data_IF_666743053312
#
_entry.id   IF_666743053312
#
_cell.length_a   1.000
_cell.length_b   1.000
_cell.length_c   1.000
_cell.angle_alpha   90.00
_cell.angle_beta   90.00
_cell.angle_gamma   90.00
#
_symmetry.space_group_name_H-M   'P 1'
#
loop_
_entity.id
_entity.type
_entity.pdbx_description
1 polymer ?
#
# COMPACT_ATOMS: atom_id res chain seq x y z
N UNK A 1 -23.15 -17.68 -16.95
CA UNK A 1 -21.70 -17.82 -16.21
C UNK A 1 -20.72 -16.87 -17.40
N UNK A 2 -20.18 -15.89 -16.77
CA UNK A 2 -19.67 -15.06 -17.55
C UNK A 2 -18.16 -15.61 -18.45
N UNK A 3 -17.89 -15.31 -19.34
CA UNK A 3 -16.65 -15.95 -20.40
C UNK A 3 -14.93 -15.24 -19.23
N UNK A 4 -14.56 -16.13 -19.37
CA UNK A 4 -13.27 -15.89 -18.40
C UNK A 4 -12.57 -15.12 -18.65
N UNK A 5 -12.34 -14.95 -20.18
CA UNK A 5 -11.61 -13.29 -20.98
C UNK A 5 -11.93 -12.18 -20.09
N UNK A 6 -13.73 -11.69 -20.18
CA UNK A 6 -14.57 -10.96 -19.89
C UNK A 6 -14.13 -10.66 -18.41
N UNK A 7 -13.90 -11.69 -17.39
CA UNK A 7 -13.60 -12.07 -16.08
C UNK A 7 -12.46 -11.29 -15.94
N UNK A 8 -11.07 -11.80 -16.51
CA UNK A 8 -10.18 -11.60 -16.58
C UNK A 8 -9.84 -9.95 -16.89
N UNK A 9 -10.25 -9.30 -17.42
CA UNK A 9 -10.71 -8.13 -18.40
C UNK A 9 -11.20 -7.41 -17.11
N UNK A 10 -12.22 -7.63 -16.34
CA UNK A 10 -12.98 -7.07 -15.13
C UNK A 10 -11.74 -7.02 -13.91
N UNK A 11 -11.21 -8.14 -14.03
CA UNK A 11 -10.19 -8.30 -12.31
C UNK A 11 -8.94 -7.21 -12.82
N UNK A 12 -8.36 -7.23 -14.15
CA UNK A 12 -7.34 -6.24 -14.35
C UNK A 12 -7.97 -4.87 -14.22
N UNK A 13 -8.83 -4.50 -14.84
CA UNK A 13 -9.34 -2.92 -14.25
C UNK A 13 -9.88 -2.57 -13.15
N UNK A 14 -10.15 -3.53 -12.09
CA UNK A 14 -10.25 -3.20 -10.80
C UNK A 14 -8.39 -3.25 -10.19
N UNK A 15 -7.72 -4.24 -10.59
CA UNK A 15 -6.42 -4.34 -10.31
C UNK A 15 -5.67 -2.82 -10.63
N UNK A 16 -5.94 -2.28 -11.41
CA UNK A 16 -5.11 -0.99 -12.32
C UNK A 16 -6.08 0.25 -11.29
N UNK A 17 -7.22 0.00 -10.94
CA UNK A 17 -8.20 1.27 -10.41
C UNK A 17 -7.42 1.30 -9.16
N UNK A 18 -7.25 0.15 -8.27
CA UNK A 18 -6.82 -0.17 -6.78
C UNK A 18 -5.17 0.70 -6.62
N UNK A 19 -4.85 0.33 -7.32
CA UNK A 19 -3.02 0.77 -7.90
C UNK A 19 -3.16 2.34 -7.90
N UNK A 20 -4.24 2.51 -8.54
CA UNK A 20 -3.78 4.37 -8.74
C UNK A 20 -4.49 5.31 -7.95
N UNK A 21 -5.93 4.53 -7.51
CA UNK A 21 -6.54 5.38 -6.66
C UNK A 21 -6.12 5.65 -5.02
N UNK A 22 -5.06 5.17 -4.88
CA UNK A 22 -4.26 5.18 -3.38
C UNK A 22 -2.72 4.52 -3.32
N UNK A 23 -1.74 5.04 -2.26
CA UNK A 23 -0.81 4.72 -2.13
C UNK A 23 -0.85 3.68 -1.43
N UNK A 24 0.23 2.79 -1.73
CA UNK A 24 0.32 1.69 -0.44
C UNK A 24 0.96 2.13 0.78
N UNK A 25 0.15 2.04 1.68
CA UNK A 25 0.36 2.89 3.24
C UNK A 25 -0.45 1.74 4.26
N UNK A 26 0.08 2.37 5.61
CA UNK A 26 -0.68 1.48 6.72
C UNK A 26 -1.35 2.65 7.26
N UNK A 27 -1.42 3.86 7.28
CA UNK A 27 -2.47 5.05 8.65
C UNK A 27 -3.74 5.09 8.68
N UNK A 28 -4.48 4.00 7.74
CA UNK A 28 -6.06 3.61 8.17
C UNK A 28 -6.08 2.80 9.16
N UNK A 29 -4.90 1.72 8.70
CA UNK A 29 -4.85 0.29 10.00
C UNK A 29 -4.17 0.77 11.23
N UNK A 30 -3.39 1.82 11.42
CA UNK A 30 -2.40 2.86 12.53
C UNK A 30 -3.53 3.01 13.44
N UNK A 31 -4.56 4.16 12.38
CA UNK A 31 -5.60 5.24 13.14
C UNK A 31 -6.69 3.74 13.92
N UNK A 32 -7.40 2.72 13.05
CA UNK A 32 -7.60 1.71 13.38
C UNK A 32 -7.23 1.30 14.90
N UNK A 33 -5.97 1.17 14.80
CA UNK A 33 -5.54 0.41 15.98
C UNK A 33 -5.26 1.25 17.06
N UNK A 34 -4.91 2.66 16.37
CA UNK A 34 -5.21 3.79 18.24
C UNK A 34 -6.44 3.38 18.46
N UNK A 35 -7.71 3.69 17.56
CA UNK A 35 -9.28 3.54 18.36
C UNK A 35 -9.45 2.35 18.66
N UNK A 36 -8.76 1.37 18.87
CA UNK A 36 -8.66 0.23 19.51
C UNK A 36 -8.08 -0.04 20.31
N UNK A 37 -6.96 0.23 20.82
CA UNK A 37 -5.90 0.37 21.75
C UNK A 37 -6.52 1.68 23.12
N UNK A 38 -7.38 2.66 22.28
CA UNK A 38 -8.01 3.91 22.82
C UNK A 38 -6.62 5.07 23.33
N UNK A 39 -6.10 4.93 22.18
CA UNK A 39 -4.40 5.74 22.26
C UNK A 39 -5.19 6.91 21.30
N UNK A 40 -3.98 7.93 21.71
CA UNK A 40 -4.12 9.23 20.44
C UNK A 40 -2.60 8.87 19.41
N UNK A 41 -2.98 10.01 18.62
CA UNK A 41 -1.35 10.49 17.82
C UNK A 41 -0.41 10.37 18.56
N UNK A 42 -0.50 11.48 19.44
CA UNK A 42 0.58 11.69 20.45
C UNK A 42 1.25 10.38 21.09
N UNK A 43 -0.13 9.81 22.02
CA UNK A 43 0.49 8.39 22.01
C UNK A 43 2.19 7.71 21.44
N UNK A 44 1.56 7.60 20.51
CA UNK A 44 2.03 6.61 19.10
C UNK A 44 3.65 7.51 19.12
N UNK A 45 3.39 8.83 19.15
CA UNK A 45 4.75 9.93 18.60
C UNK A 45 5.79 9.66 19.96
N UNK A 46 5.64 9.32 21.24
CA UNK A 46 5.79 9.39 22.32
C UNK A 46 6.50 8.24 22.70
N UNK A 47 5.66 7.15 22.64
CA UNK A 47 6.62 5.70 22.50
C UNK A 47 5.78 4.29 21.58
N UNK A 48 6.32 4.98 19.96
CA UNK A 48 5.70 3.96 19.11
C UNK A 48 5.93 2.80 19.38
N UNK A 49 7.08 2.01 20.18
CA UNK A 49 7.15 0.47 20.47
C UNK A 49 6.27 0.12 21.48
N UNK A 50 5.62 0.46 22.32
CA UNK A 50 4.70 0.77 23.68
C UNK A 50 3.13 0.97 23.20
N UNK A 51 3.13 2.07 22.30
CA UNK A 51 1.68 2.41 21.67
C UNK A 51 0.72 1.07 21.63
N UNK A 52 0.95 -0.15 20.87
CA UNK A 52 0.09 -0.95 20.66
C UNK A 52 0.90 -2.42 21.24
N UNK A 53 1.63 -2.35 22.52
CA UNK A 53 2.11 -3.44 23.06
C UNK A 53 1.34 -4.57 23.86
N UNK A 54 0.10 -4.02 24.51
CA UNK A 54 -0.76 -4.17 24.84
C UNK A 54 -2.21 -5.07 24.10
N UNK A 55 -2.25 -5.11 22.81
CA UNK A 55 -2.93 -5.79 22.00
C UNK A 55 -2.56 -7.17 21.38
N UNK A 56 -2.88 -7.98 21.85
CA UNK A 56 -2.71 -9.00 21.35
C UNK A 56 -3.51 -9.85 19.54
N UNK A 57 -3.24 -10.73 19.34
CA UNK A 57 -4.39 -11.29 18.20
C UNK A 57 -5.66 -11.28 18.30
N UNK A 58 -6.09 -12.11 19.37
CA UNK A 58 -7.30 -12.31 19.79
C UNK A 58 -8.28 -10.94 20.13
N UNK A 59 -7.60 -9.93 20.36
CA UNK A 59 -8.32 -8.79 20.86
C UNK A 59 -8.67 -7.92 19.26
N UNK A 60 -7.75 -8.25 18.39
CA UNK A 60 -7.61 -7.65 17.23
C UNK A 60 -8.43 -8.50 16.47
N UNK A 61 -8.97 -9.60 16.23
CA UNK A 61 -10.08 -10.56 15.93
C UNK A 61 -11.00 -10.17 16.36
N UNK A 62 -11.26 -10.36 17.64
CA UNK A 62 -12.31 -9.39 18.27
C UNK A 62 -12.99 -8.20 17.78
N UNK A 63 -11.84 -7.37 17.25
CA UNK A 63 -12.16 -6.01 16.83
C UNK A 63 -12.62 -6.12 15.54
N UNK A 64 -12.19 -7.27 14.60
CA UNK A 64 -12.37 -7.28 13.24
C UNK A 64 -14.07 -8.04 12.87
N UNK A 65 -14.44 -9.05 14.34
CA UNK A 65 -15.51 -9.48 14.10
C UNK A 65 -16.60 -8.99 14.44
N UNK A 66 -16.77 -7.89 15.38
CA UNK A 66 -17.50 -6.58 15.70
C UNK A 66 -17.74 -5.88 14.65
N UNK A 67 -17.58 -5.95 13.53
CA UNK A 67 -18.00 -5.27 12.56
C UNK A 67 -17.86 -3.80 12.29
N UNK A 68 -16.69 -3.15 13.28
CA UNK A 68 -16.36 -2.03 13.40
C UNK A 68 -16.43 -1.37 12.23
N UNK A 69 -17.35 0.20 12.34
CA UNK A 69 -17.51 0.88 11.09
C UNK A 69 -15.89 1.26 10.40
N UNK A 70 -14.94 1.19 10.85
CA UNK A 70 -13.64 1.67 10.45
C UNK A 70 -12.99 0.93 10.03
N UNK A 71 -13.56 -0.90 10.19
CA UNK A 71 -12.66 -1.95 9.35
C UNK A 71 -12.98 -1.72 8.12
N UNK A 72 -14.81 -1.53 7.62
CA UNK A 72 -14.73 -1.64 6.20
C UNK A 72 -13.98 -0.20 5.87
N UNK A 73 -13.99 0.56 6.05
CA UNK A 73 -13.17 2.03 5.87
C UNK A 73 -11.58 1.44 5.53
N UNK A 74 -10.91 0.65 6.63
CA UNK A 74 -9.75 0.17 6.37
C UNK A 74 -9.60 -0.27 4.86
N UNK A 75 -9.87 -1.92 4.90
CA UNK A 75 -9.63 -2.68 3.50
C UNK A 75 -11.02 -2.40 2.29
N UNK A 76 -11.57 -2.01 2.16
CA UNK A 76 -12.83 -1.07 1.62
C UNK A 76 -11.86 0.27 0.48
N UNK A 77 -11.43 1.03 1.79
CA UNK A 77 -10.89 2.44 1.16
C UNK A 77 -9.76 1.89 0.16
N UNK A 78 -9.57 3.61 -0.45
CA UNK A 78 -8.87 3.83 -1.43
C UNK A 78 -6.64 3.32 -1.30
N UNK A 79 -6.54 3.27 0.19
CA UNK A 79 -4.98 2.93 0.26
C UNK A 79 -5.08 1.96 0.82
N UNK A 80 -3.70 1.13 0.99
CA UNK A 80 -3.76 0.20 2.12
C UNK A 80 -2.75 -0.73 1.39
N UNK A 81 -2.30 -1.40 2.38
CA UNK A 81 -1.18 -2.81 2.23
C UNK A 81 -1.77 -3.91 1.22
N UNK A 82 -0.96 -4.98 1.16
CA UNK A 82 -1.23 -6.12 -0.10
C UNK A 82 -2.53 -6.68 0.64
N UNK A 83 -2.96 -6.94 1.94
CA UNK A 83 -4.33 -7.54 2.34
C UNK A 83 -5.28 -6.39 1.55
N UNK A 84 -5.16 -5.48 2.46
CA UNK A 84 -6.07 -4.01 1.40
C UNK A 84 -6.27 -4.25 0.25
N UNK A 85 -5.32 -4.30 -0.55
CA UNK A 85 -5.15 -4.38 -2.23
C UNK A 85 -6.01 -5.69 -2.48
N UNK A 86 -5.41 -7.05 -2.11
CA UNK A 86 -6.34 -8.08 -2.66
C UNK A 86 -7.40 -7.86 -2.46
N UNK A 87 -8.09 -7.66 -1.26
CA UNK A 87 -9.45 -7.72 -0.44
C UNK A 87 -10.38 -6.93 -1.20
N UNK A 88 -9.98 -5.33 -1.48
CA UNK A 88 -10.42 -5.13 -2.18
C UNK A 88 -11.06 -5.07 -3.41
N UNK A 89 -9.87 -5.78 -4.41
CA UNK A 89 -10.13 -6.09 -5.53
C UNK A 89 -11.42 -7.26 -5.28
N UNK A 90 -11.04 -8.14 -4.63
CA UNK A 90 -12.03 -9.31 -4.18
C UNK A 90 -13.28 -9.31 -4.17
N UNK A 91 -13.46 -7.74 -3.24
CA UNK A 91 -14.79 -7.16 -2.97
C UNK A 91 -15.50 -7.05 -3.74
N UNK A 92 -15.14 -5.72 -4.74
CA UNK A 92 -15.21 -5.27 -5.77
C UNK A 92 -16.11 -6.18 -6.70
N UNK A 93 -14.88 -7.08 -7.26
CA UNK A 93 -15.16 -8.19 -8.21
C UNK A 93 -16.41 -9.16 -8.00
N UNK A 94 -16.55 -9.69 -6.27
CA UNK A 94 -17.77 -10.25 -5.93
C UNK A 94 -18.99 -9.55 -6.26
N UNK A 95 -18.94 -8.65 -5.58
CA UNK A 95 -20.28 -7.54 -6.03
C UNK A 95 -20.67 -6.91 -7.28
N UNK A 96 -19.40 -7.15 -8.41
CA UNK A 96 -20.11 -7.09 -9.37
C UNK A 96 -20.60 -8.37 -10.40
N UNK A 97 -19.78 -9.48 -9.79
CA UNK A 97 -20.27 -10.88 -10.53
C UNK A 97 -20.23 -11.57 -9.27
N UNK A 98 -21.65 -11.77 -9.02
CA UNK A 98 -21.70 -12.28 -7.28
C UNK A 98 -21.81 -14.13 -7.43
N UNK A 99 -21.88 -14.41 -8.94
CA UNK A 99 -21.87 -16.00 -9.27
C UNK A 99 -20.63 -16.75 -9.78
N UNK A 100 -19.60 -15.78 -10.43
CA UNK A 100 -18.73 -16.18 -10.84
C UNK A 100 -17.25 -16.07 -10.01
N UNK A 101 -16.90 -15.21 -9.00
CA UNK A 101 -16.48 -15.40 -7.63
C UNK A 101 -16.32 -16.16 -7.16
N UNK A 102 -15.20 -16.55 -6.10
CA UNK A 102 -14.96 -17.17 -5.02
C UNK A 102 -14.02 -16.90 -4.55
N UNK A 103 -13.58 -16.39 -3.30
CA UNK A 103 -12.08 -15.67 -3.20
C UNK A 103 -11.87 -16.45 -1.93
N UNK A 104 -10.84 -17.14 -2.10
CA UNK A 104 -9.68 -17.46 -1.02
C UNK A 104 -8.50 -16.98 -0.77
N UNK A 105 -8.29 -16.51 0.50
CA UNK A 105 -7.22 -15.73 1.42
C UNK A 105 -5.76 -16.50 1.27
N UNK A 106 -4.55 -16.49 1.21
CA UNK A 106 -3.11 -16.73 1.34
C UNK A 106 -2.57 -15.82 2.22
N UNK A 107 -1.88 -16.26 3.31
CA UNK A 107 -1.09 -15.83 4.18
C UNK A 107 0.09 -16.74 4.41
N UNK A 108 1.23 -15.07 4.32
CA UNK A 108 2.60 -16.51 5.10
C UNK A 108 2.93 -14.90 5.76
N UNK A 109 3.22 -15.85 7.12
CA UNK A 109 4.46 -15.17 8.16
C UNK A 109 5.92 -14.89 7.44
N UNK A 110 6.29 -13.57 7.52
CA UNK A 110 8.01 -13.67 7.43
C UNK A 110 8.25 -13.22 8.69
N UNK A 111 9.65 -14.17 8.93
CA UNK A 111 10.51 -13.09 10.30
C UNK A 111 10.62 -11.77 10.25
N UNK A 112 10.83 -10.97 11.11
CA UNK A 112 11.17 -9.57 11.55
C UNK A 112 10.84 -8.71 10.52
N UNK A 113 10.04 -9.13 9.57
CA UNK A 113 9.25 -8.42 8.55
C UNK A 113 7.20 -8.75 8.50
N UNK A 114 7.14 -7.81 7.20
CA UNK A 114 5.90 -7.64 7.33
C UNK A 114 5.47 -9.15 6.23
N UNK A 115 4.49 -9.70 6.53
CA UNK A 115 4.20 -10.76 5.55
C UNK A 115 3.38 -10.81 4.85
N UNK A 116 2.93 -11.39 3.59
CA UNK A 116 2.36 -11.14 2.48
C UNK A 116 1.24 -11.74 2.12
N UNK A 117 0.07 -11.26 1.71
CA UNK A 117 -0.90 -11.70 1.03
C UNK A 117 -1.58 -11.66 0.07
N UNK A 118 -2.81 -12.64 -0.61
CA UNK A 118 -3.15 -13.08 -1.63
C UNK A 118 -4.44 -13.44 -2.05
N UNK A 119 -5.17 -12.91 -2.71
CA UNK A 119 -6.36 -13.32 -3.22
C UNK A 119 -6.07 -14.42 -4.17
N UNK A 120 -7.09 -15.65 -4.34
CA UNK A 120 -7.35 -16.73 -5.31
C UNK A 120 -8.79 -17.10 -5.51
N UNK A 121 -8.73 -16.92 -6.63
CA UNK A 121 -10.66 -16.99 -7.00
C UNK A 121 -10.46 -19.05 -7.35
N UNK A 122 -11.02 -19.17 -6.43
CA UNK A 122 -11.38 -20.84 -6.24
C UNK A 122 -12.30 -20.96 -8.14
N UNK A 123 -13.46 -20.53 -8.50
CA UNK A 123 -14.01 -21.10 -9.23
C UNK A 123 -13.52 -20.45 -11.10
N UNK A 124 -12.16 -19.80 -10.98
CA UNK A 124 -12.01 -18.53 -12.20
C UNK A 124 -9.98 -19.00 -12.09
N UNK A 125 -9.26 -19.17 -11.24
CA UNK A 125 -8.14 -19.36 -11.15
C UNK A 125 -7.90 -18.20 -10.47
N UNK A 126 -8.30 -16.82 -10.80
CA UNK A 126 -7.65 -15.70 -10.90
C UNK A 126 -7.22 -15.16 -9.50
N UNK A 127 -5.56 -15.03 -9.82
CA UNK A 127 -4.63 -14.54 -8.88
C UNK A 127 -4.86 -13.05 -8.76
N UNK A 128 -5.19 -12.77 -7.37
CA UNK A 128 -5.04 -10.99 -7.20
C UNK A 128 -4.03 -10.87 -6.01
N UNK A 129 -2.35 -10.74 -6.17
CA UNK A 129 -1.34 -10.05 -6.08
C UNK A 129 -0.88 -8.98 -6.10
N UNK A 130 -0.30 -8.16 -5.42
CA UNK A 130 0.60 -6.89 -5.51
C UNK A 130 1.41 -6.92 -5.82
N UNK A 131 2.59 -7.91 -6.14
CA UNK A 131 3.93 -8.62 -6.19
C UNK A 131 3.50 -8.98 -7.65
N UNK A 132 2.27 -9.01 -8.32
CA UNK A 132 1.80 -9.07 -9.76
C UNK A 132 2.40 -8.03 -10.70
N UNK A 133 3.48 -8.04 -11.49
CA UNK A 133 3.56 -6.70 -12.19
C UNK A 133 2.75 -6.63 -13.65
N UNK A 134 2.01 -7.23 -13.87
CA UNK A 134 1.09 -7.66 -15.12
C UNK A 134 0.02 -7.35 -14.66
N UNK A 135 -0.77 -7.17 -13.57
CA UNK A 135 -2.18 -7.41 -13.26
C UNK A 135 -2.41 -8.69 -12.37
N UNK A 136 -3.46 -8.76 -12.76
CA UNK A 136 -4.24 -9.87 -12.35
C UNK A 136 -4.00 -11.36 -13.39
N UNK A 137 -3.87 -12.23 -13.21
CA UNK A 137 -3.45 -13.75 -13.94
C UNK A 137 -4.37 -14.57 -13.51
N UNK A 138 -4.38 -16.16 -14.32
CA UNK A 138 -4.53 -17.01 -13.62
C UNK A 138 -3.72 -18.67 -13.05
N UNK A 139 -4.20 -19.33 -11.85
CA UNK A 139 -3.53 -19.83 -11.75
C UNK A 139 -4.07 -21.26 -11.17
N UNK A 140 -3.96 -22.51 -12.37
CA UNK A 140 -5.15 -23.51 -11.77
C UNK A 140 -4.06 -24.73 -11.13
N UNK A 141 -4.35 -25.73 -10.89
CA UNK A 141 -3.75 -27.06 -9.90
C UNK A 141 -2.75 -27.20 -10.54
N UNK A 142 -1.66 -27.37 -10.18
CA UNK A 142 -0.95 -28.64 -10.71
C UNK A 142 -0.21 -27.67 -11.69
N UNK A 143 -0.08 -25.86 -11.34
CA UNK A 143 0.36 -25.16 -12.38
C UNK A 143 1.33 -24.42 -11.57
N UNK A 144 2.12 -23.76 -12.30
CA UNK A 144 3.32 -22.80 -12.34
C UNK A 144 3.48 -21.59 -12.97
N UNK A 145 2.65 -20.39 -12.24
CA UNK A 145 3.27 -19.12 -13.21
C UNK A 145 4.65 -18.09 -13.05
N UNK A 146 5.24 -18.30 -13.59
CA UNK A 146 5.99 -17.22 -13.65
C UNK A 146 6.09 -15.83 -14.54
N UNK A 147 6.42 -14.92 -13.66
CA UNK A 147 6.26 -13.24 -14.27
C UNK A 147 7.87 -13.32 -14.15
N UNK A 148 8.50 -12.12 -14.98
CA UNK A 148 9.64 -11.95 -15.11
C UNK A 148 9.67 -10.37 -15.69
N UNK A 149 10.02 -9.31 -15.11
CA UNK A 149 10.23 -7.67 -15.34
C UNK A 149 11.15 -7.73 -14.68
N UNK A 150 11.34 -6.63 -13.55
CA UNK A 150 12.42 -6.40 -12.81
C UNK A 150 12.70 -7.04 -12.08
N UNK A 151 11.95 -8.08 -11.90
CA UNK A 151 12.06 -9.03 -10.71
C UNK A 151 11.37 -10.16 -11.18
N UNK A 152 12.53 -11.19 -10.84
CA UNK A 152 11.64 -12.80 -11.10
C UNK A 152 10.50 -13.59 -9.83
N UNK A 153 9.43 -13.56 -10.08
CA UNK A 153 8.62 -14.53 -9.04
C UNK A 153 8.01 -15.09 -10.00
N UNK A 154 7.45 -16.83 -8.78
CA UNK A 154 6.77 -17.73 -9.62
C UNK A 154 5.64 -18.24 -8.63
N UNK A 155 4.68 -18.12 -9.07
CA UNK A 155 3.51 -19.01 -7.79
C UNK A 155 3.22 -19.89 -8.42
N UNK A 156 3.17 -20.93 -7.42
CA UNK A 156 2.98 -22.69 -7.71
C UNK A 156 1.91 -23.03 -6.83
N UNK A 157 0.90 -23.81 -7.58
CA UNK A 157 -0.44 -24.00 -6.88
C UNK A 157 -0.33 -25.78 -6.91
N UNK A 158 -0.33 -26.79 -5.80
CA UNK A 158 -0.27 -27.81 -5.78
C UNK A 158 -0.66 -28.41 -4.56
N UNK A 159 -1.66 -29.53 -5.06
CA UNK A 159 -2.42 -30.27 -3.92
C UNK A 159 -2.86 -29.07 -3.29
N UNK A 160 -3.63 -28.17 -3.16
CA UNK A 160 -3.98 -26.65 -2.24
C UNK A 160 -3.19 -26.09 -1.70
N UNK A 161 -1.49 -25.97 -2.37
CA UNK A 161 -0.20 -25.22 -1.44
C UNK A 161 0.26 -24.36 -2.45
N UNK A 162 -0.31 -22.91 -2.26
CA UNK A 162 -0.02 -22.03 -2.51
C UNK A 162 1.53 -21.72 -2.07
N UNK A 163 2.24 -21.53 -3.58
CA UNK A 163 3.64 -21.56 -3.15
C UNK A 163 4.33 -20.29 -3.47
N UNK A 164 5.02 -19.47 -3.17
CA UNK A 164 5.64 -18.34 -4.06
C UNK A 164 7.21 -18.33 -4.13
N UNK A 165 8.11 -18.49 -5.08
CA UNK A 165 9.33 -18.37 -5.41
C UNK A 165 9.51 -16.79 -5.43
N UNK A 166 10.56 -16.37 -4.72
CA UNK A 166 10.62 -14.66 -5.24
C UNK A 166 12.52 -15.10 -5.74
N UNK A 167 12.44 -13.59 -6.28
CA UNK A 167 13.42 -13.52 -6.78
C UNK A 167 15.05 -13.82 -6.04
N UNK A 168 14.98 -14.10 -5.07
CA UNK A 168 16.11 -14.65 -3.97
C UNK A 168 16.15 -16.40 -4.19
N UNK A 169 15.61 -16.14 -4.55
CA UNK A 169 14.61 -18.36 -5.36
C UNK A 169 14.53 -18.29 -3.95
N UNK A 170 14.22 -18.28 -2.63
CA UNK A 170 13.36 -18.55 -1.40
C UNK A 170 12.02 -18.82 -1.75
N UNK A 171 11.48 -20.13 -1.94
CA UNK A 171 10.21 -20.59 -1.12
C UNK A 171 9.31 -20.59 -0.50
N UNK A 172 8.52 -19.41 -0.45
CA UNK A 172 7.15 -19.35 0.54
C UNK A 172 5.96 -20.08 0.77
N UNK A 173 5.71 -21.35 1.56
CA UNK A 173 4.46 -21.85 1.25
C UNK A 173 3.57 -20.80 2.10
N UNK A 174 2.46 -20.62 1.59
CA UNK A 174 0.86 -19.73 1.98
C UNK A 174 0.35 -20.78 2.75
N UNK A 175 -0.14 -20.46 3.61
CA UNK A 175 -1.22 -20.69 4.34
C UNK A 175 -3.08 -20.42 4.36
N UNK A 176 -3.67 -21.30 3.64
CA UNK A 176 -5.39 -20.67 3.33
C UNK A 176 -5.49 -20.49 4.85
N UNK A 177 -6.61 -18.81 4.55
CA UNK A 177 -7.01 -18.65 5.65
C UNK A 177 -8.44 -18.01 5.93
N UNK A 178 -9.03 -17.65 6.97
CA UNK A 178 -10.40 -17.26 6.35
C UNK A 178 -10.14 -15.67 6.03
N UNK A 179 -11.49 -14.54 5.70
CA UNK A 179 -11.32 -13.40 5.81
C UNK A 179 -11.06 -12.64 6.77
N UNK A 180 -11.54 -13.09 7.99
CA UNK A 180 -10.98 -12.24 9.26
C UNK A 180 -9.75 -12.26 9.72
N UNK A 181 -9.33 -13.82 9.71
CA UNK A 181 -7.66 -14.45 10.24
C UNK A 181 -6.69 -13.18 9.13
N UNK A 182 -7.10 -12.79 7.76
CA UNK A 182 -6.05 -12.32 6.84
C UNK A 182 -6.61 -10.56 6.94
N UNK A 183 -7.15 -10.42 7.86
CA UNK A 183 -7.80 -8.50 8.17
C UNK A 183 -6.71 -8.94 9.82
N UNK A 184 -7.40 -9.26 10.70
CA UNK A 184 -6.47 -9.69 11.94
C UNK A 184 -4.60 -9.11 11.73
N UNK A 185 -4.43 -10.46 11.20
CA UNK A 185 -2.96 -10.89 10.70
C UNK A 185 -2.16 -9.57 10.00
N UNK A 186 -2.75 -8.99 9.39
CA UNK A 186 -2.15 -7.48 8.97
C UNK A 186 -2.80 -6.54 10.28
N UNK A 187 -3.35 -6.16 10.57
CA UNK A 187 -3.33 -5.28 11.71
C UNK A 187 -2.23 -5.49 12.94
N UNK A 188 -2.62 -6.94 13.19
CA UNK A 188 -1.20 -7.48 14.06
C UNK A 188 -0.10 -6.94 13.10
N UNK A 189 0.49 -7.45 12.53
CA UNK A 189 1.79 -6.97 11.92
C UNK A 189 2.11 -5.30 11.72
N UNK A 190 1.07 -4.59 11.77
CA UNK A 190 1.14 -3.09 11.68
C UNK A 190 1.29 -2.94 13.21
N UNK A 191 0.99 -3.21 14.12
CA UNK A 191 0.59 -3.43 15.80
C UNK A 191 1.83 -3.37 15.92
N UNK A 192 2.54 -4.29 15.71
CA UNK A 192 4.31 -5.21 16.23
C UNK A 192 5.09 -3.90 15.48
N UNK A 193 5.22 -3.72 14.46
CA UNK A 193 5.92 -2.40 13.61
C UNK A 193 6.07 -1.38 13.36
N UNK A 194 4.47 -0.96 13.93
CA UNK A 194 4.23 0.73 13.44
C UNK A 194 4.48 1.23 12.26
N UNK A 195 4.42 0.30 10.93
CA UNK A 195 4.96 1.03 9.83
C UNK A 195 4.43 2.26 9.49
N UNK A 196 5.16 3.62 9.35
CA UNK A 196 4.27 4.68 9.08
C UNK A 196 5.02 5.27 7.56
N UNK A 197 4.39 4.62 6.70
CA UNK A 197 4.92 4.23 5.67
C UNK A 197 3.87 4.87 4.20
N UNK A 198 4.14 5.57 3.44
CA UNK A 198 3.98 5.63 2.02
C UNK A 198 4.73 5.59 1.04
N UNK A 199 3.87 4.45 -0.36
CA UNK A 199 4.77 4.43 -1.17
C UNK A 199 3.36 4.73 -2.28
N UNK A 200 4.09 5.43 -3.10
CA UNK A 200 3.71 6.36 -4.44
C UNK A 200 3.40 5.42 -5.44
N UNK A 201 2.51 5.43 -6.05
CA UNK A 201 2.47 3.97 -7.14
C UNK A 201 1.69 4.71 -8.73
N UNK A 202 1.79 3.71 -9.36
CA UNK A 202 0.99 3.74 -10.90
C UNK A 202 1.44 3.07 -11.23
N UNK A 203 0.04 2.23 -11.51
CA UNK A 203 -0.46 0.95 -12.82
C UNK A 203 -0.81 1.85 -14.29
N UNK A 204 -0.12 1.43 -14.98
CA UNK A 204 -0.53 2.20 -16.58
C UNK A 204 -1.25 0.95 -16.84
N UNK A 205 -2.64 1.88 -16.99
CA UNK A 205 -3.69 0.73 -17.67
C UNK A 205 -3.79 -0.27 -19.22
N UNK A 206 -2.91 1.00 -20.17
CA UNK A 206 -2.71 0.87 -21.17
C UNK A 206 -1.85 -0.49 -21.29
N UNK A 207 -1.84 -1.37 -20.49
CA UNK A 207 -0.71 -2.17 -20.55
C UNK A 207 -1.74 -3.68 -20.43
N UNK A 208 -2.92 -3.61 -20.94
CA UNK A 208 -4.38 -4.11 -21.05
C UNK A 208 -4.46 -4.38 -22.12
N UNK A 209 -4.05 -3.93 -23.04
CA UNK A 209 -3.85 -4.34 -24.71
C UNK A 209 -3.25 -5.12 -25.46
N UNK A 210 -2.77 -6.22 -24.62
CA UNK A 210 -2.53 -7.99 -24.74
C UNK A 210 -3.34 -8.55 -24.48
N UNK A 211 -4.34 -8.36 -23.73
CA UNK A 211 -5.10 -9.13 -23.07
C UNK A 211 -6.77 -8.36 -24.34
N UNK A 212 -6.97 -9.49 -25.23
CA UNK A 212 -8.02 -9.16 -26.11
C UNK A 212 -9.07 -8.23 -25.44
N UNK A 213 -9.03 -6.78 -26.05
CA UNK A 213 -9.80 -5.60 -25.37
C UNK A 213 -11.61 -5.73 -25.76
N UNK A 214 -12.08 -6.97 -25.69
CA UNK A 214 -13.40 -6.59 -25.36
C UNK A 214 -13.78 -5.44 -24.76
N UNK A 215 -13.82 -4.19 -25.54
CA UNK A 215 -14.34 -3.02 -25.04
C UNK A 215 -15.61 -3.21 -23.92
N UNK A 216 -15.13 -3.37 -23.40
CA UNK A 216 -16.27 -3.08 -21.66
C UNK A 216 -16.04 -1.51 -21.57
N UNK A 217 -17.39 -1.19 -22.10
CA UNK A 217 -17.80 -0.07 -21.85
C UNK A 217 -17.93 0.54 -20.68
N UNK A 218 -17.50 1.27 -19.62
CA UNK A 218 -17.38 1.22 -18.29
C UNK A 218 -17.27 2.44 -18.01
N UNK A 219 -18.58 3.02 -17.96
CA UNK A 219 -18.43 4.86 -17.44
C UNK A 219 -17.30 5.19 -16.46
N UNK A 220 -16.66 6.47 -16.36
CA UNK A 220 -15.85 6.55 -15.58
C UNK A 220 -14.26 6.09 -15.72
N UNK A 221 -13.89 5.99 -16.85
CA UNK A 221 -12.13 5.37 -17.05
C UNK A 221 -12.18 6.14 -17.81
N UNK A 222 -10.83 6.72 -17.40
CA UNK A 222 -10.26 8.16 -17.88
C UNK A 222 -8.56 7.97 -18.85
N UNK A 223 -8.35 6.77 -19.55
CA UNK A 223 -7.26 6.31 -19.79
C UNK A 223 -7.51 6.48 -21.34
N UNK A 224 -6.36 6.93 -22.18
CA UNK A 224 -6.10 7.25 -23.46
C UNK A 224 -4.73 5.98 -23.95
N UNK A 225 -5.16 5.76 -25.38
CA UNK A 225 -4.38 3.97 -25.34
C UNK A 225 -2.90 4.09 -25.87
N UNK A 226 -1.73 4.82 -25.89
CA UNK A 226 -0.82 5.15 -27.36
C UNK A 226 0.51 5.06 -26.46
N UNK A 227 1.24 4.81 -25.06
CA UNK A 227 2.45 4.62 -24.96
C UNK A 227 2.63 3.49 -23.87
N UNK A 228 3.60 2.56 -23.92
CA UNK A 228 3.49 1.23 -23.29
C UNK A 228 5.37 1.22 -22.24
N UNK A 229 5.30 1.18 -21.05
CA UNK A 229 6.52 0.86 -20.01
C UNK A 229 6.03 0.37 -18.74
N UNK A 230 7.14 -0.92 -18.37
CA UNK A 230 6.94 -1.54 -17.49
C UNK A 230 6.00 -0.44 -15.99
N UNK A 231 4.83 -1.36 -15.18
CA UNK A 231 4.53 -0.38 -13.89
C UNK A 231 5.39 -0.19 -13.46
N UNK A 232 5.71 1.11 -13.23
CA UNK A 232 7.16 1.49 -11.93
C UNK A 232 6.27 1.59 -10.52
N UNK A 233 6.67 0.88 -9.67
CA UNK A 233 5.43 0.71 -8.47
C UNK A 233 6.20 1.20 -6.89
N UNK A 234 7.25 1.97 -7.21
CA UNK A 234 7.52 3.27 -6.63
C UNK A 234 7.68 4.92 -7.15
N UNK A 235 7.24 5.47 -7.26
CA UNK A 235 7.62 6.63 -7.45
C UNK A 235 8.68 7.57 -6.07
N UNK A 236 7.85 7.56 -5.09
CA UNK A 236 8.15 8.49 -4.13
C UNK A 236 7.49 7.39 -2.63
N UNK A 237 8.70 7.18 -2.27
CA UNK A 237 8.24 6.97 -0.51
C UNK A 237 8.56 7.89 0.47
N UNK A 238 7.54 7.95 1.48
CA UNK A 238 7.87 8.53 2.86
C UNK A 238 7.49 7.37 3.91
N UNK A 239 8.63 8.04 4.89
CA UNK A 239 8.87 7.21 6.37
C UNK A 239 9.45 7.70 7.21
N UNK A 240 7.98 7.61 7.96
CA UNK A 240 8.70 7.99 9.74
C UNK A 240 9.44 7.04 10.68
N UNK A 241 10.24 7.80 11.23
CA UNK A 241 11.23 7.11 12.21
C UNK A 241 11.30 7.50 13.25
N UNK A 242 9.82 7.69 13.96
CA UNK A 242 9.48 7.96 15.01
C UNK A 242 10.47 8.15 16.21
N UNK A 243 10.65 6.63 16.27
CA UNK A 243 12.21 6.36 17.58
C UNK A 243 13.36 7.39 17.32
N UNK A 244 13.79 7.79 16.39
CA UNK A 244 14.75 8.49 15.50
C UNK A 244 14.17 10.09 15.51
N UNK A 245 12.79 10.55 15.62
CA UNK A 245 11.80 11.77 14.94
C UNK A 245 12.56 12.04 14.28
N UNK A 246 12.42 11.03 12.91
CA UNK A 246 12.50 11.52 11.65
C UNK A 246 11.68 11.04 10.75
N UNK A 247 11.68 12.22 9.50
CA UNK A 247 10.93 11.37 8.09
C UNK A 247 12.13 11.52 7.38
N UNK A 248 11.93 10.85 6.27
CA UNK A 248 13.07 10.01 5.58
C UNK A 248 11.90 10.30 4.30
N UNK A 249 12.34 10.41 3.25
CA UNK A 249 12.17 11.06 1.69
C UNK A 249 12.90 10.21 0.92
N UNK A 250 12.32 9.08 0.25
CA UNK A 250 13.20 8.42 -1.15
C UNK A 250 12.53 8.59 -2.26
N UNK A 251 13.53 8.39 -3.09
CA UNK A 251 13.08 8.68 -4.84
C UNK A 251 12.84 6.71 -5.19
N UNK A 252 12.81 5.80 -4.58
CA UNK A 252 12.26 4.52 -4.48
C UNK A 252 12.78 3.90 -4.07
N UNK A 253 12.41 2.25 -3.62
CA UNK A 253 13.23 1.40 -2.74
C UNK A 253 14.11 1.35 -2.87
N UNK A 254 14.77 1.16 -4.19
CA UNK A 254 16.38 0.73 -4.10
C UNK A 254 17.56 2.08 -4.23
N UNK A 255 17.20 3.07 -4.08
CA UNK A 255 17.91 4.35 -4.15
C UNK A 255 18.28 4.43 -2.74
N UNK A 256 19.82 4.47 -2.74
CA UNK A 256 20.21 4.97 -1.76
C UNK A 256 20.09 6.62 -1.17
N UNK A 257 19.49 7.60 -1.98
CA UNK A 257 19.26 8.35 -1.78
C UNK A 257 18.21 8.88 -1.53
N UNK A 258 17.88 10.06 -0.10
CA UNK A 258 16.87 10.19 0.47
C UNK A 258 17.47 12.09 1.33
N UNK A 259 16.13 12.29 1.65
CA UNK A 259 15.95 12.94 2.67
C UNK A 259 15.30 12.95 3.40
N UNK A 260 16.03 13.66 4.80
CA UNK A 260 16.25 13.90 5.97
C UNK A 260 15.42 15.06 6.74
N UNK A 261 14.24 14.75 7.48
CA UNK A 261 13.64 15.96 8.22
C UNK A 261 13.85 15.24 9.78
N UNK A 262 14.26 16.53 10.34
CA UNK A 262 14.98 15.77 11.97
C UNK A 262 13.72 16.96 12.68
N UNK A 263 13.38 16.34 14.11
CA UNK A 263 12.57 17.43 14.93
C UNK A 263 13.57 17.51 16.06
N UNK A 264 13.79 18.87 16.62
CA UNK A 264 14.87 19.06 17.48
C UNK A 264 14.02 20.40 18.27
N UNK A 265 14.53 20.51 19.62
CA UNK A 265 13.84 22.31 20.26
C UNK A 265 14.46 23.06 19.87
N UNK A 266 15.51 23.08 19.44
CA UNK A 266 16.68 24.23 19.21
C UNK A 266 16.68 24.35 17.77
N UNK A 267 15.66 23.90 17.02
CA UNK A 267 15.52 24.72 15.84
C UNK A 267 13.89 25.43 15.57
N UNK A 268 14.62 26.67 14.62
CA UNK A 268 13.72 27.61 14.27
C UNK A 268 12.56 27.21 13.23
N UNK A 269 11.80 28.46 13.35
CA UNK A 269 10.72 28.47 11.99
C UNK A 269 11.24 28.86 10.77
N UNK A 270 12.11 29.10 10.89
CA UNK A 270 12.92 29.06 9.15
C UNK A 270 13.11 27.82 8.92
N UNK A 271 13.52 26.87 10.12
CA UNK A 271 14.05 25.37 9.58
C UNK A 271 12.78 24.97 9.85
N UNK A 272 11.66 24.73 10.26
CA UNK A 272 10.55 24.24 9.70
C UNK A 272 9.99 24.38 8.46
N UNK A 273 10.04 26.00 8.55
CA UNK A 273 9.51 26.45 6.51
C UNK A 273 10.33 25.88 5.94
N UNK A 274 11.69 25.36 6.11
CA UNK A 274 12.60 24.44 4.64
C UNK A 274 12.53 23.46 4.53
N UNK A 275 11.55 22.69 5.77
CA UNK A 275 11.40 21.34 6.04
C UNK A 275 9.70 21.35 5.63
N UNK A 276 9.07 22.26 5.23
CA UNK A 276 7.64 22.03 4.50
C UNK A 276 8.26 22.73 3.05
N UNK A 277 8.69 23.30 2.55
CA UNK A 277 9.52 23.37 1.31
C UNK A 277 9.93 21.71 0.46
N UNK A 278 10.74 21.40 1.40
CA UNK A 278 11.55 20.00 0.88
C UNK A 278 10.44 19.32 0.72
N UNK A 279 9.60 18.89 1.68
CA UNK A 279 8.19 17.80 1.49
C UNK A 279 7.52 18.32 0.32
N UNK A 280 6.62 19.43 -0.08
CA UNK A 280 6.13 19.76 -0.93
C UNK A 280 6.85 19.58 -2.32
N UNK A 281 8.10 20.12 -2.35
CA UNK A 281 8.81 19.61 -3.12
C UNK A 281 9.15 18.18 -3.81
N UNK A 282 9.44 17.57 -2.85
CA UNK A 282 9.26 16.22 -2.92
C UNK A 282 8.25 15.33 -3.47
N UNK A 283 6.90 15.65 -3.10
CA UNK A 283 5.46 15.44 -3.38
C UNK A 283 5.65 15.59 -5.23
N UNK A 284 5.95 16.73 -5.30
CA UNK A 284 6.16 17.50 -7.32
C UNK A 284 7.03 16.79 -7.66
N UNK A 285 7.77 16.39 -7.23
CA UNK A 285 8.83 15.88 -8.56
C UNK A 285 8.97 14.11 -8.30
N UNK A 286 8.42 13.29 -7.22
CA UNK A 286 8.91 12.10 -6.94
C UNK A 286 7.60 11.17 -6.35
N UNK A 287 6.47 11.89 -6.71
CA UNK A 287 5.07 10.90 -6.40
C UNK A 287 4.35 10.59 -7.64
N UNK A 288 4.97 10.84 -8.94
CA UNK A 288 4.48 10.61 -10.05
C UNK A 288 2.87 11.38 -10.48
N UNK A 289 1.95 10.74 -11.34
CA UNK A 289 0.81 11.85 -11.91
C UNK A 289 -0.39 11.67 -11.53
N UNK A 290 -0.17 10.82 -10.25
CA UNK A 290 -1.81 10.27 -9.33
C UNK A 290 -1.42 11.28 -7.97
N UNK A 291 -0.15 11.83 -7.82
CA UNK A 291 -0.12 12.28 -6.40
C UNK A 291 -0.68 12.93 -5.62
N UNK A 292 -1.38 13.43 -6.02
CA UNK A 292 -2.58 14.44 -5.46
C UNK A 292 -3.81 13.38 -5.30
N UNK A 293 -4.22 12.56 -6.13
CA UNK A 293 -5.31 11.53 -5.65
C UNK A 293 -5.13 10.98 -4.52
N UNK A 294 -3.87 10.06 -4.91
CA UNK A 294 -3.35 9.31 -3.74
C UNK A 294 -2.57 9.82 -2.61
N UNK A 295 -2.36 11.31 -2.10
CA UNK A 295 -2.45 11.72 -1.22
C UNK A 295 -3.47 12.28 -0.72
N UNK A 296 -4.40 12.46 -1.17
CA UNK A 296 -6.11 12.78 0.07
C UNK A 296 -6.81 11.40 -0.20
N UNK A 297 -6.48 10.00 -0.64
CA UNK A 297 -6.99 8.79 -0.73
C UNK A 297 -7.04 8.51 1.07
N UNK A 298 -7.79 7.70 2.10
CA UNK A 298 -7.83 7.44 2.82
C UNK A 298 -7.41 8.12 3.92
N UNK A 299 -7.85 9.02 4.08
CA UNK A 299 -7.41 10.37 5.01
C UNK A 299 -5.79 10.57 5.36
N UNK A 300 -4.67 9.87 4.25
CA UNK A 300 -3.40 10.14 4.37
C UNK A 300 -3.05 11.22 4.96
N UNK A 301 -2.73 12.56 3.84
CA UNK A 301 -2.43 13.56 4.30
C UNK A 301 -3.15 14.12 5.68
N UNK A 302 -4.21 13.61 5.88
CA UNK A 302 -4.90 14.09 7.49
C UNK A 302 -4.00 13.65 8.14
N UNK A 303 -3.85 12.19 8.23
CA UNK A 303 -3.12 11.43 9.15
C UNK A 303 -1.70 11.68 9.31
N UNK A 304 -1.20 12.59 8.30
CA UNK A 304 0.16 12.88 8.04
C UNK A 304 0.27 14.37 8.70
N UNK A 305 -0.64 15.46 8.65
CA UNK A 305 -0.45 16.25 9.68
C UNK A 305 -0.68 16.25 10.77
N UNK A 306 -1.35 15.14 11.37
CA UNK A 306 -1.43 14.66 12.93
C UNK A 306 -0.38 14.67 13.17
N UNK A 307 0.57 13.81 12.43
CA UNK A 307 1.93 13.14 12.85
C UNK A 307 2.87 14.32 13.18
N UNK A 308 2.99 14.83 12.24
CA UNK A 308 4.01 15.85 11.80
C UNK A 308 3.69 17.27 13.18
N UNK A 309 2.20 17.56 13.41
CA UNK A 309 1.94 18.27 14.65
C UNK A 309 2.43 17.72 15.84
N UNK A 310 2.09 16.49 15.91
CA UNK A 310 2.27 15.78 17.56
C UNK A 310 3.84 15.72 17.35
N UNK A 311 4.37 15.42 16.58
CA UNK A 311 6.40 15.51 16.34
C UNK A 311 6.62 16.99 16.81
N UNK A 312 5.96 17.99 16.23
CA UNK A 312 6.29 19.67 16.58
C UNK A 312 6.18 20.11 17.44
N UNK A 313 4.84 19.29 18.35
CA UNK A 313 4.53 19.80 19.98
C UNK A 313 5.35 18.98 20.96
N UNK A 314 5.95 17.14 20.24
CA UNK A 314 6.59 16.91 21.67
C UNK A 314 7.98 17.00 21.18
N UNK A 315 8.77 17.41 20.18
CA UNK A 315 10.14 17.07 20.18
C UNK A 315 11.29 18.38 19.57
N UNK A 316 9.72 19.65 19.70
CA UNK A 316 10.39 21.09 18.95
C UNK A 316 10.61 21.29 16.95
N UNK A 317 11.04 22.35 16.60
CA UNK A 317 10.68 22.26 15.66
C UNK A 317 11.19 21.22 14.34
N UNK A 318 11.20 20.69 12.61
CA UNK A 318 11.41 19.96 12.19
C UNK A 318 12.86 20.75 11.22
N UNK A 319 13.67 20.28 10.81
CA UNK A 319 15.08 20.58 10.37
C UNK A 319 15.09 19.57 8.83
N UNK A 320 15.61 20.31 8.12
CA UNK A 320 16.04 19.34 6.74
C UNK A 320 17.64 19.21 6.83
N UNK A 321 18.26 17.97 7.21
CA UNK A 321 19.39 18.02 7.70
C UNK A 321 20.07 16.79 6.48
N UNK A 322 19.49 16.24 5.59
CA UNK A 322 19.56 16.62 4.30
C UNK A 322 18.74 16.81 2.91
N UNK A 323 18.93 16.94 2.24
CA UNK A 323 18.49 17.63 1.10
C UNK A 323 18.27 16.80 -0.50
N UNK A 324 17.21 16.41 -1.10
CA UNK A 324 17.57 15.90 -2.62
C UNK A 324 17.05 17.51 -3.52
N UNK A 325 16.74 18.34 -3.31
CA UNK A 325 17.03 19.39 -3.75
C UNK A 325 18.30 20.01 -4.50
N UNK A 326 19.67 19.12 -4.64
CA UNK A 326 21.14 19.65 -4.63
C UNK A 326 21.01 19.97 -6.28
N UNK A 327 20.30 21.65 -7.00
CA UNK A 327 20.73 21.20 -8.20
C UNK A 327 20.18 22.56 -8.54
N UNK A 328 18.98 23.18 -8.23
CA UNK A 328 18.16 23.64 -8.24
C UNK A 328 18.27 25.18 -7.20
N UNK A 329 18.75 26.17 -7.87
CA UNK A 329 18.78 27.69 -7.08
C UNK A 329 17.27 27.84 -7.87
N UNK A 330 16.48 27.94 -6.27
CA UNK A 330 15.58 28.82 -6.48
C UNK A 330 14.70 29.07 -7.86
N UNK A 331 14.06 28.71 -8.35
CA UNK A 331 12.85 29.06 -9.21
C UNK A 331 11.59 29.17 -8.32
N UNK A 332 11.56 30.03 -7.11
CA UNK A 332 10.45 30.71 -6.20
C UNK A 332 9.14 31.11 -7.92
N UNK A 333 7.97 30.19 -7.76
CA UNK A 333 6.77 30.48 -8.36
C UNK A 333 6.49 31.33 -7.20
N UNK A 334 6.07 32.40 -7.06
CA UNK A 334 5.18 32.83 -6.50
C UNK A 334 3.99 32.75 -7.25
N UNK A 335 3.23 31.92 -6.10
CA UNK A 335 1.73 31.92 -6.75
C UNK A 335 1.11 33.33 -5.35
N UNK A 336 0.01 34.17 -6.14
CA UNK A 336 -0.43 34.83 -5.50
C UNK A 336 -2.34 34.50 -5.42
#
# INVERSE_FOLDING_TARGET
>A
MTPLCDLLAAANKEFAAATNSGPYSSYEQIQLLLDVARKSVDDLVRDPKGTFASLDLDDIIEACESGHPAIEQTWNGDMGRCTDFALRIAHRLTRQFPNDFEFEYFHVSRPNVSGHRLARCAKTGIVVDILSEIGVFTLWEDETKTITNDHTVSWKLLHDRLSITNWDCDEEIFKRVSHTEALAQDLYEAARYAPLVVHFREFDPFHFQNFDTVSVDMPGSFVDDHLVRPAHFPHGIIKWKLENQQLILRRHVDSGDKAIIWWFHFHTEEDEEKARIEFSWFLDEYCGPHVELQWDAGDVRWFFVKIWNACTANFGKPKVMRSLMRGHQLRVRCIC
#
